data_IF_038362565086
#
_entry.id   IF_038362565086
#
_cell.length_a   1.000
_cell.length_b   1.000
_cell.length_c   1.000
_cell.angle_alpha   90.00
_cell.angle_beta   90.00
_cell.angle_gamma   90.00
#
_symmetry.space_group_name_H-M   'P 1'
#
loop_
_entity.id
_entity.type
_entity.pdbx_description
1 polymer ?
#
# COMPACT_ATOMS: atom_id res chain seq x y z
N UNK A 1 -5.21 32.78 -6.87
CA UNK A 1 -5.14 31.93 -6.61
C UNK A 1 -4.27 30.82 -7.66
N UNK A 2 -2.77 30.80 -6.86
CA UNK A 2 -1.68 30.39 -8.06
C UNK A 2 -2.00 28.87 -7.96
N UNK A 3 -1.44 28.03 -8.51
CA UNK A 3 -1.53 26.50 -8.20
C UNK A 3 -0.32 26.59 -8.04
N UNK A 4 -0.17 25.63 -7.59
CA UNK A 4 0.93 24.77 -6.95
C UNK A 4 2.18 24.68 -8.10
N UNK A 5 2.93 24.68 -7.94
CA UNK A 5 4.05 24.11 -9.05
C UNK A 5 4.06 22.68 -9.16
N UNK A 6 3.47 22.43 -10.23
CA UNK A 6 3.55 20.57 -10.87
C UNK A 6 4.80 20.74 -11.69
N UNK A 7 5.71 19.76 -10.89
CA UNK A 7 6.67 19.00 -11.38
C UNK A 7 7.16 18.21 -10.79
N UNK A 8 7.57 17.17 -11.00
CA UNK A 8 9.11 16.38 -10.36
C UNK A 8 10.08 16.85 -11.21
N UNK A 9 11.21 17.36 -9.92
CA UNK A 9 12.78 18.14 -10.34
C UNK A 9 13.26 16.32 -11.40
N UNK A 10 13.56 16.90 -12.50
CA UNK A 10 14.20 16.15 -13.16
C UNK A 10 15.07 15.44 -12.94
N UNK A 11 15.50 14.15 -12.45
CA UNK A 11 16.58 13.40 -11.89
C UNK A 11 16.00 12.56 -11.11
N UNK A 12 14.89 11.82 -10.79
CA UNK A 12 14.55 10.85 -10.15
C UNK A 12 14.45 9.38 -10.58
N UNK A 13 15.13 8.44 -10.43
CA UNK A 13 15.22 7.13 -10.84
C UNK A 13 13.77 6.31 -10.72
N UNK A 14 13.65 5.48 -11.27
CA UNK A 14 12.03 4.62 -11.30
C UNK A 14 12.02 3.84 -10.72
N UNK A 15 11.42 3.17 -10.15
CA UNK A 15 10.97 1.58 -9.16
C UNK A 15 11.65 0.87 -10.13
N UNK A 16 12.55 -0.12 -9.51
CA UNK A 16 13.28 -0.87 -10.38
C UNK A 16 14.49 -0.83 -10.83
N UNK A 17 14.63 0.51 -11.23
CA UNK A 17 16.02 1.05 -11.33
C UNK A 17 16.97 1.46 -10.57
N UNK A 18 16.45 2.55 -9.53
CA UNK A 18 17.21 2.91 -8.24
C UNK A 18 17.21 2.58 -7.36
N UNK A 19 16.12 2.01 -6.92
CA UNK A 19 15.90 1.29 -6.38
C UNK A 19 14.86 0.09 -6.04
N UNK A 20 15.41 -1.17 -5.36
CA UNK A 20 14.41 -2.48 -5.85
C UNK A 20 14.83 -2.61 -7.10
N UNK A 21 15.97 -3.09 -7.65
CA UNK A 21 16.06 -3.57 -8.87
C UNK A 21 16.15 -5.34 -8.93
N UNK A 22 15.41 -5.46 -9.71
CA UNK A 22 14.70 -7.14 -10.12
C UNK A 22 16.49 -8.09 -10.23
N UNK A 23 17.44 -7.64 -10.86
CA UNK A 23 18.54 -7.95 -10.77
C UNK A 23 19.40 -8.47 -9.03
N UNK A 24 19.23 -7.47 -8.17
CA UNK A 24 19.23 -7.70 -7.11
C UNK A 24 18.79 -9.10 -6.15
N UNK A 25 20.08 -9.79 -5.87
CA UNK A 25 19.73 -11.04 -5.17
C UNK A 25 18.83 -10.32 -3.87
N UNK A 26 17.72 -11.46 -3.93
CA UNK A 26 16.38 -11.89 -2.55
C UNK A 26 15.40 -10.55 -3.21
N UNK A 27 15.33 -10.04 -4.28
CA UNK A 27 14.43 -9.48 -4.77
C UNK A 27 12.99 -10.30 -4.85
N UNK A 28 12.95 -10.94 -5.74
CA UNK A 28 11.68 -11.66 -5.98
C UNK A 28 11.07 -12.28 -4.38
N UNK A 29 12.01 -12.97 -3.60
CA UNK A 29 11.70 -13.68 -2.29
C UNK A 29 11.56 -12.09 -1.03
N UNK A 30 11.74 -10.99 -1.43
CA UNK A 30 11.39 -9.70 -0.91
C UNK A 30 9.66 -9.45 -1.25
N UNK A 31 9.33 -9.59 -2.40
CA UNK A 31 8.30 -9.54 -2.96
C UNK A 31 7.31 -10.43 -2.42
N UNK A 32 7.61 -11.37 -2.53
CA UNK A 32 6.91 -12.67 -1.90
C UNK A 32 6.73 -12.69 -0.26
N UNK A 33 7.62 -12.25 0.65
CA UNK A 33 6.89 -11.56 1.73
C UNK A 33 5.83 -11.15 1.96
N UNK A 34 5.95 -9.75 0.57
CA UNK A 34 4.78 -8.93 0.87
C UNK A 34 3.46 -9.79 0.34
N UNK A 35 3.63 -10.25 -0.71
CA UNK A 35 2.32 -11.47 -1.67
C UNK A 35 2.08 -12.09 -0.23
N UNK A 36 2.77 -12.86 0.83
CA UNK A 36 2.16 -13.78 1.91
C UNK A 36 1.53 -12.83 2.64
N UNK A 37 1.99 -11.38 2.87
CA UNK A 37 1.01 -10.38 4.26
C UNK A 37 -0.50 -9.96 3.48
N UNK A 38 -0.50 -10.15 2.11
CA UNK A 38 -1.89 -9.26 1.46
C UNK A 38 -2.58 -10.25 0.43
N UNK A 39 -1.98 -11.29 -0.20
CA UNK A 39 -2.94 -12.15 -0.67
C UNK A 39 -4.04 -12.84 -0.50
N UNK A 40 -3.69 -12.98 0.83
CA UNK A 40 -5.83 -13.99 0.81
C UNK A 40 -6.24 -12.81 1.09
N UNK A 41 -6.21 -11.77 1.43
CA UNK A 41 -7.51 -10.55 1.55
C UNK A 41 -7.33 -10.08 0.27
N UNK A 42 -6.65 -9.91 -1.01
CA UNK A 42 -6.66 -10.09 -2.27
C UNK A 42 -7.61 -10.71 -2.47
N UNK A 43 -7.46 -11.95 -2.50
CA UNK A 43 -8.04 -13.09 -3.29
C UNK A 43 -9.48 -13.40 -2.28
N UNK A 44 -9.54 -12.60 -1.72
CA UNK A 44 -11.14 -13.13 -1.08
C UNK A 44 -11.54 -11.87 -1.73
N UNK A 45 -10.90 -10.15 -1.97
CA UNK A 45 -11.75 -9.44 -2.65
C UNK A 45 -11.82 -9.70 -3.71
N UNK A 46 -11.45 -9.81 -4.43
CA UNK A 46 -11.46 -10.54 -5.97
C UNK A 46 -12.49 -11.81 -6.18
N UNK A 47 -12.61 -12.55 -4.77
CA UNK A 47 -14.16 -13.75 -5.19
C UNK A 47 -15.12 -12.67 -4.93
N UNK A 48 -14.92 -11.74 -4.27
CA UNK A 48 -16.57 -11.60 -3.43
C UNK A 48 -16.95 -10.75 -4.61
N UNK A 49 -15.91 -10.15 -5.13
CA UNK A 49 -16.92 -9.26 -6.63
C UNK A 49 -17.04 -10.19 -7.94
N UNK A 50 -16.98 -11.73 -7.65
CA UNK A 50 -17.48 -12.24 -8.55
C UNK A 50 -16.19 -12.71 -9.63
N UNK A 51 -14.74 -12.68 -9.10
CA UNK A 51 -13.85 -13.04 -10.17
C UNK A 51 -14.16 -14.54 -10.08
N UNK A 52 -14.30 -15.65 -11.36
CA UNK A 52 -14.23 -16.96 -11.23
C UNK A 52 -14.69 -17.28 -13.12
N UNK A 53 -15.06 -18.46 -13.31
CA UNK A 53 -15.11 -19.11 -14.90
C UNK A 53 -15.71 -17.98 -15.49
N UNK A 54 -14.81 -17.95 -16.87
CA UNK A 54 -15.96 -17.04 -17.43
C UNK A 54 -15.09 -15.50 -17.78
N UNK A 55 -13.96 -15.65 -16.82
CA UNK A 55 -13.64 -14.13 -16.73
C UNK A 55 -12.44 -14.25 -17.07
N UNK A 56 -11.78 -13.31 -18.41
CA UNK A 56 -10.30 -12.97 -18.37
C UNK A 56 -9.89 -12.24 -17.53
N UNK A 57 -8.79 -11.77 -16.90
CA UNK A 57 -8.56 -11.00 -16.28
C UNK A 57 -7.32 -10.30 -16.87
N UNK A 58 -6.56 -8.67 -16.56
CA UNK A 58 -5.65 -8.03 -16.43
C UNK A 58 -5.00 -7.87 -15.23
N UNK A 59 -3.89 -8.65 -14.78
CA UNK A 59 -3.13 -8.14 -13.81
C UNK A 59 -1.72 -7.53 -13.99
N UNK A 60 -1.72 -6.06 -13.34
CA UNK A 60 -0.73 -4.91 -13.54
C UNK A 60 0.23 -4.98 -12.83
N UNK A 61 1.13 -4.57 -13.34
CA UNK A 61 2.49 -4.79 -12.43
C UNK A 61 2.60 -6.21 -11.47
N UNK A 62 2.43 -7.30 -11.94
CA UNK A 62 2.43 -8.94 -11.62
C UNK A 62 3.17 -9.06 -10.94
N UNK A 63 4.17 -8.83 -10.70
CA UNK A 63 5.59 -8.69 -10.09
C UNK A 63 6.04 -9.92 -9.84
N UNK A 64 5.61 -11.27 -9.08
CA UNK A 64 6.35 -12.31 -8.83
C UNK A 64 4.87 -13.42 -9.53
N UNK A 65 4.11 -12.74 -9.77
CA UNK A 65 2.43 -13.44 -10.39
C UNK A 65 1.81 -13.97 -9.55
N UNK A 66 1.78 -14.00 -7.87
CA UNK A 66 1.52 -14.36 -7.26
C UNK A 66 0.06 -14.28 -7.22
N UNK A 67 -0.62 -13.06 -7.38
CA UNK A 67 -2.21 -13.10 -7.67
C UNK A 67 -3.03 -13.44 -9.09
N UNK A 68 -2.24 -13.20 -9.94
CA UNK A 68 -2.13 -13.65 -11.62
C UNK A 68 -2.53 -15.34 -11.15
N UNK A 69 -1.48 -16.15 -10.75
CA UNK A 69 -1.51 -17.41 -10.15
C UNK A 69 -2.60 -18.20 -9.56
N UNK A 70 -3.09 -17.51 -8.54
CA UNK A 70 -3.70 -17.68 -7.60
C UNK A 70 -5.03 -17.52 -8.18
N UNK A 71 -5.45 -16.38 -9.08
CA UNK A 71 -6.98 -16.32 -9.85
C UNK A 71 -7.42 -17.20 -10.75
N UNK A 72 -6.46 -18.27 -11.57
CA UNK A 72 -6.45 -19.28 -11.89
C UNK A 72 -6.57 -20.18 -11.07
N UNK A 73 -5.81 -20.44 -10.19
CA UNK A 73 -5.99 -22.10 -9.49
C UNK A 73 -6.88 -21.87 -8.35
N UNK A 74 -7.19 -20.67 -7.59
CA UNK A 74 -8.24 -20.56 -7.21
C UNK A 74 -9.65 -20.00 -7.40
N UNK A 75 -9.49 -18.84 -8.16
CA UNK A 75 -10.87 -18.83 -8.82
C UNK A 75 -11.12 -19.09 -9.98
N UNK A 76 -10.22 -19.66 -10.45
CA UNK A 76 -10.94 -20.72 -12.02
C UNK A 76 -11.40 -19.79 -12.75
N UNK A 77 -11.35 -18.68 -13.26
CA UNK A 77 -10.53 -17.64 -14.26
C UNK A 77 -9.89 -18.17 -15.63
N UNK A 78 -10.84 -18.00 -16.67
CA UNK A 78 -10.23 -18.32 -17.79
C UNK A 78 -8.76 -18.19 -18.50
N UNK A 79 -8.71 -17.21 -18.17
CA UNK A 79 -7.32 -16.52 -18.37
C UNK A 79 -6.88 -15.47 -17.50
N UNK A 80 -5.41 -15.04 -16.83
CA UNK A 80 -5.14 -13.75 -16.60
C UNK A 80 -3.68 -13.67 -17.95
N UNK A 81 -3.64 -12.32 -18.48
CA UNK A 81 -2.89 -11.69 -18.56
C UNK A 81 -2.08 -10.33 -17.59
N UNK A 82 -0.66 -11.08 -17.28
CA UNK A 82 0.37 -10.30 -16.35
C UNK A 82 1.02 -9.58 -17.01
N UNK A 83 1.03 -8.24 -16.56
CA UNK A 83 1.41 -7.26 -17.20
C UNK A 83 2.86 -6.61 -16.19
N UNK A 84 4.08 -6.79 -16.75
CA UNK A 84 5.12 -6.05 -15.83
C UNK A 84 6.11 -5.03 -16.71
N UNK A 85 6.86 -4.11 -15.82
CA UNK A 85 8.22 -3.83 -16.47
C UNK A 85 9.37 -4.96 -17.02
N UNK A 86 9.41 -5.64 -15.78
CA UNK A 86 10.35 -6.87 -15.85
C UNK A 86 9.87 -8.00 -15.19
N UNK A 87 9.72 -8.74 -16.42
CA UNK A 87 8.57 -10.52 -16.43
C UNK A 87 9.27 -11.59 -15.81
N UNK A 88 10.99 -11.07 -15.34
CA UNK A 88 11.78 -12.16 -15.09
C UNK A 88 11.83 -13.08 -14.01
N UNK A 89 10.70 -12.63 -13.39
CA UNK A 89 9.99 -13.63 -11.90
C UNK A 89 8.52 -14.38 -12.43
N UNK A 90 8.07 -13.61 -13.73
CA UNK A 90 6.71 -14.65 -13.89
C UNK A 90 7.27 -15.60 -14.99
N UNK A 91 8.13 -14.92 -15.70
CA UNK A 91 8.85 -16.30 -17.15
C UNK A 91 9.44 -17.24 -15.88
N UNK A 92 10.17 -17.26 -14.77
CA UNK A 92 10.40 -18.36 -14.19
C UNK A 92 8.99 -19.89 -14.10
N UNK A 93 8.27 -19.57 -14.00
CA UNK A 93 7.25 -20.51 -13.75
C UNK A 93 5.90 -20.39 -14.57
N UNK A 94 6.01 -20.82 -15.84
CA UNK A 94 4.66 -20.94 -16.91
C UNK A 94 3.45 -21.70 -16.08
N UNK A 95 2.81 -20.86 -16.03
CA UNK A 95 1.45 -21.73 -15.93
C UNK A 95 0.05 -21.57 -16.90
N UNK A 96 -0.84 -22.56 -17.38
CA UNK A 96 -1.46 -22.98 -18.26
C UNK A 96 -2.68 -21.88 -18.13
N UNK A 97 -3.28 -20.44 -19.04
CA UNK A 97 -4.06 -19.56 -18.95
C UNK A 97 -3.50 -18.29 -18.77
N UNK A 98 -2.15 -17.94 -17.87
CA UNK A 98 -1.08 -17.10 -17.78
C UNK A 98 -0.41 -16.59 -18.73
N UNK A 99 -0.64 -15.67 -19.61
CA UNK A 99 -0.09 -14.89 -20.76
C UNK A 99 0.68 -13.84 -19.74
N UNK A 100 1.79 -13.85 -20.22
CA UNK A 100 3.15 -12.44 -19.57
C UNK A 100 3.18 -11.96 -20.62
N UNK A 101 3.34 -10.31 -20.56
CA UNK A 101 4.08 -9.32 -21.45
C UNK A 101 4.48 -8.56 -20.86
N UNK A 102 5.82 -8.17 -20.98
CA UNK A 102 6.47 -7.15 -20.89
C UNK A 102 5.96 -5.56 -21.23
N UNK A 103 6.16 -4.79 -20.54
CA UNK A 103 5.22 -3.60 -21.12
C UNK A 103 5.00 -2.67 -19.92
N UNK A 104 5.61 -1.29 -20.58
CA UNK A 104 5.26 0.37 -19.74
C UNK A 104 3.62 0.68 -19.73
N UNK A 105 3.10 0.10 -18.47
CA UNK A 105 1.68 0.65 -18.56
C UNK A 105 1.67 1.99 -18.80
N UNK A 106 2.49 3.20 -18.62
CA UNK A 106 2.63 4.57 -18.91
C UNK A 106 2.29 4.86 -20.42
N UNK A 107 3.08 3.76 -20.99
CA UNK A 107 3.02 3.92 -22.65
C UNK A 107 1.86 4.11 -23.43
N UNK A 108 1.90 5.34 -24.22
CA UNK A 108 0.75 5.87 -24.97
C UNK A 108 0.10 4.41 -26.05
N UNK A 109 0.63 3.61 -26.47
CA UNK A 109 0.36 2.42 -26.95
C UNK A 109 -0.23 0.98 -26.26
N UNK A 110 -0.16 1.63 -24.78
CA UNK A 110 -0.49 0.51 -23.97
C UNK A 110 -1.75 -0.40 -24.04
N UNK A 111 -2.08 -0.80 -25.80
CA UNK A 111 -3.61 -1.60 -25.07
C UNK A 111 -4.12 -2.81 -25.78
N UNK A 112 -3.91 -3.74 -24.13
CA UNK A 112 -3.58 -4.80 -24.51
C UNK A 112 -5.27 -5.56 -24.49
N UNK A 113 -6.18 -4.89 -24.49
CA UNK A 113 -7.47 -5.65 -24.80
C UNK A 113 -8.61 -4.71 -23.76
N UNK A 114 -9.43 -5.19 -23.70
CA UNK A 114 -10.50 -5.48 -22.95
C UNK A 114 -10.93 -6.81 -21.41
N UNK A 115 -10.88 -6.32 -20.94
CA UNK A 115 -10.97 -7.81 -19.51
C UNK A 115 -12.70 -7.71 -18.72
N UNK A 116 -12.60 -8.30 -17.93
CA UNK A 116 -13.87 -8.38 -17.11
C UNK A 116 -13.56 -7.95 -15.08
N UNK A 117 -11.90 -7.77 -14.90
CA UNK A 117 -11.61 -7.75 -14.28
C UNK A 117 -9.68 -7.26 -14.32
N UNK A 118 -9.81 -5.87 -14.00
CA UNK A 118 -8.59 -5.15 -13.98
C UNK A 118 -8.25 -4.74 -12.72
N UNK A 119 -6.79 -5.53 -12.37
CA UNK A 119 -6.24 -5.71 -11.40
C UNK A 119 -5.08 -4.54 -10.80
N UNK A 120 -4.63 -3.79 -9.79
CA UNK A 120 -3.13 -3.48 -9.76
C UNK A 120 -2.89 -3.11 -8.25
N UNK A 121 -1.99 -3.87 -7.67
CA UNK A 121 -1.36 -4.01 -6.28
C UNK A 121 -0.07 -3.67 -6.34
N UNK A 122 0.34 -2.21 -5.69
CA UNK A 122 1.46 -1.64 -4.92
C UNK A 122 2.11 -1.13 -6.37
N UNK A 123 1.33 -0.48 -7.28
CA UNK A 123 1.78 0.05 -8.49
C UNK A 123 1.80 1.52 -8.56
N UNK A 124 0.44 1.93 -8.45
CA UNK A 124 0.23 3.67 -8.94
C UNK A 124 0.75 4.20 -8.16
N UNK A 125 1.19 4.10 -6.76
CA UNK A 125 1.85 4.84 -5.85
C UNK A 125 3.18 5.25 -6.60
N UNK A 126 3.49 4.02 -7.10
CA UNK A 126 5.27 4.65 -7.19
C UNK A 126 4.94 5.69 -9.22
N UNK A 127 3.73 5.89 -9.76
CA UNK A 127 3.82 6.21 -10.92
C UNK A 127 3.61 7.94 -10.50
N UNK A 128 3.90 8.98 -11.36
CA UNK A 128 3.26 10.06 -11.26
C UNK A 128 2.00 10.47 -12.05
N UNK A 129 2.16 9.66 -13.42
CA UNK A 129 0.91 9.86 -14.48
C UNK A 129 -0.40 8.90 -13.77
N UNK A 130 -0.36 8.76 -12.60
CA UNK A 130 -1.41 7.67 -11.60
C UNK A 130 -2.98 8.22 -12.21
N UNK A 131 -3.73 9.65 -12.32
CA UNK A 131 -4.55 9.65 -12.20
C UNK A 131 -5.29 9.58 -13.68
N UNK A 132 -3.85 9.63 -14.62
CA UNK A 132 -4.31 9.30 -15.93
C UNK A 132 -4.52 8.35 -16.12
N UNK A 133 -3.74 6.87 -15.69
CA UNK A 133 -3.67 5.74 -15.31
C UNK A 133 -5.01 5.17 -15.03
N UNK A 134 -5.49 6.01 -13.85
CA UNK A 134 -6.08 5.00 -13.85
C UNK A 134 -7.81 5.27 -14.67
N UNK A 135 -8.02 6.52 -15.24
CA UNK A 135 -8.65 6.69 -16.30
C UNK A 135 -8.68 5.49 -17.40
N UNK A 136 -7.44 5.76 -17.79
CA UNK A 136 -6.81 4.78 -18.75
C UNK A 136 -7.41 3.12 -18.92
N UNK A 137 -6.87 2.84 -17.50
CA UNK A 137 -7.20 0.74 -16.99
C UNK A 137 -8.99 1.10 -16.62
N UNK A 138 -9.74 1.94 -16.14
CA UNK A 138 -10.95 1.79 -16.78
C UNK A 138 -11.66 1.82 -17.81
N UNK A 139 -10.70 2.53 -18.97
CA UNK A 139 -11.13 1.74 -20.00
C UNK A 139 -11.02 0.50 -20.83
N UNK A 140 -9.70 -0.63 -20.57
CA UNK A 140 -9.52 -1.51 -20.11
C UNK A 140 -10.81 -2.78 -20.11
N UNK A 141 -12.14 -2.18 -18.74
CA UNK A 141 -12.66 -2.75 -17.75
C UNK A 141 -14.16 -3.13 -19.23
N UNK A 142 -14.70 -4.30 -19.18
CA UNK A 142 -15.43 -4.46 -19.75
C UNK A 142 -17.01 -4.12 -19.46
N UNK A 143 -18.22 -3.96 -20.01
CA UNK A 143 -19.00 -3.40 -19.44
C UNK A 143 -19.33 -4.81 -18.47
N UNK A 144 -19.88 -4.08 -17.45
CA UNK A 144 -20.23 -4.91 -16.12
C UNK A 144 -18.86 -5.51 -15.27
N UNK A 145 -17.72 -5.52 -16.22
CA UNK A 145 -16.72 -5.60 -15.33
C UNK A 145 -16.48 -4.72 -14.39
N UNK A 146 -15.14 -4.83 -13.40
CA UNK A 146 -14.48 -4.37 -12.54
C UNK A 146 -13.14 -4.05 -12.22
N UNK A 147 -12.76 -2.62 -12.02
CA UNK A 147 -11.22 -2.55 -11.69
C UNK A 147 -10.97 -2.45 -10.43
N UNK A 148 -9.90 -2.95 -9.84
CA UNK A 148 -9.49 -3.37 -8.40
C UNK A 148 -7.89 -2.80 -8.06
N UNK A 149 -7.90 -1.26 -7.57
CA UNK A 149 -6.63 -0.96 -7.27
C UNK A 149 -6.34 -1.23 -5.74
N UNK A 150 -4.93 -1.79 -5.74
CA UNK A 150 -4.79 -1.34 -3.84
C UNK A 150 -3.06 -0.73 -3.96
N UNK A 151 -3.05 -0.29 -3.18
CA UNK A 151 -1.76 0.48 -2.59
C UNK A 151 -1.81 0.68 -1.00
N UNK A 152 -0.47 0.87 -0.95
CA UNK A 152 -0.40 1.74 0.82
C UNK A 152 -0.28 2.33 1.04
N UNK A 153 -1.12 2.66 2.66
CA UNK A 153 -1.53 3.93 3.16
C UNK A 153 -0.47 4.29 4.41
N UNK A 154 -0.36 4.85 4.62
CA UNK A 154 0.70 5.15 5.84
C UNK A 154 -0.49 5.46 6.85
N UNK A 155 -0.62 4.39 8.01
CA UNK A 155 -1.71 5.11 9.25
C UNK A 155 -0.40 4.82 10.56
N UNK A 156 0.46 4.55 10.29
CA UNK A 156 1.44 4.68 11.26
C UNK A 156 1.99 5.82 12.11
N UNK A 157 1.64 6.95 11.04
CA UNK A 157 1.72 8.56 11.66
C UNK A 157 0.40 8.85 12.17
N UNK A 158 -0.50 8.25 12.21
CA UNK A 158 -2.10 8.83 12.87
C UNK A 158 -2.39 7.58 14.18
N UNK A 159 -1.47 6.61 14.51
CA UNK A 159 -1.79 5.91 15.72
C UNK A 159 -0.46 5.48 16.26
N UNK A 160 -0.17 6.36 17.14
CA UNK A 160 1.04 6.00 18.03
C UNK A 160 -0.03 5.28 19.48
N UNK A 161 0.31 3.93 19.40
CA UNK A 161 -0.25 3.15 20.32
C UNK A 161 0.93 2.83 21.69
N UNK A 162 1.77 3.60 21.15
CA UNK A 162 2.74 3.09 22.22
C UNK A 162 2.49 4.25 23.93
N UNK A 163 1.57 5.31 23.53
CA UNK A 163 0.80 5.84 24.98
C UNK A 163 0.02 5.34 25.34
N UNK A 164 -0.80 4.00 25.19
CA UNK A 164 -1.34 3.47 25.99
C UNK A 164 -0.75 2.23 26.33
N UNK A 165 0.04 1.83 26.07
CA UNK A 165 0.89 0.73 26.89
C UNK A 165 1.47 0.41 28.51
N UNK A 166 2.13 1.95 28.72
CA UNK A 166 2.91 2.66 30.00
C UNK A 166 2.02 3.08 30.98
N UNK A 167 0.29 3.23 30.59
CA UNK A 167 -0.21 4.03 31.39
C UNK A 167 -0.96 2.76 32.36
N UNK A 168 -0.74 1.56 32.08
CA UNK A 168 -1.22 -0.05 33.10
C UNK A 168 -0.31 -0.36 33.48
N UNK A 169 1.27 0.21 34.48
CA UNK A 169 2.65 0.02 34.89
C UNK A 169 1.84 0.66 36.38
N UNK A 170 1.23 0.90 36.81
CA UNK A 170 1.10 2.18 37.96
C UNK A 170 0.02 2.53 38.54
N UNK A 171 -0.90 1.15 39.03
CA UNK A 171 -2.08 1.35 39.75
C UNK A 171 -1.81 0.60 41.31
N UNK A 172 -1.06 1.66 42.07
CA UNK A 172 -0.96 1.41 43.80
C UNK A 172 -2.55 1.45 44.14
N UNK A 173 -2.60 0.25 44.47
CA UNK A 173 -3.86 0.35 45.37
C UNK A 173 -4.07 0.39 47.13
N UNK A 174 -4.73 2.13 46.61
CA UNK A 174 -5.50 2.43 48.08
C UNK A 174 -6.67 3.11 47.55
N UNK A 175 -7.87 2.99 48.41
CA UNK A 175 -9.11 2.54 48.32
C UNK A 175 -10.07 4.00 48.82
N UNK A 176 -11.16 4.27 48.28
CA UNK A 176 -11.92 4.91 48.43
C UNK A 176 -12.65 5.73 47.84
N UNK A 177 -14.34 5.60 47.43
CA UNK A 177 -15.47 6.34 48.37
C UNK A 177 -16.02 7.30 46.76
N UNK A 178 -17.00 7.15 46.19
CA UNK A 178 -18.29 7.88 45.74
C UNK A 178 -18.18 9.43 45.27
N UNK A 179 -17.96 10.17 44.53
CA UNK A 179 -19.50 11.11 44.87
C UNK A 179 -19.67 11.81 43.29
N UNK A 180 -20.77 11.20 42.96
CA UNK A 180 -21.84 12.85 42.37
C UNK A 180 -21.10 13.36 41.07
N UNK A 181 -21.80 12.86 40.13
CA UNK A 181 -21.96 14.14 39.34
C UNK A 181 -22.83 15.66 39.65
N UNK A 182 -22.26 16.87 39.26
CA UNK A 182 -22.22 17.95 39.24
C UNK A 182 -22.12 18.73 38.43
N UNK A 183 -22.84 19.37 37.09
CA UNK A 183 -22.64 20.54 36.51
C UNK A 183 -22.31 21.77 37.36
N UNK A 184 -21.46 22.28 36.74
CA UNK A 184 -21.59 24.42 36.63
C UNK A 184 -20.51 24.40 35.63
N UNK A 185 -21.18 25.75 34.62
CA UNK A 185 -20.71 26.35 33.74
C UNK A 185 -19.89 27.88 34.83
N UNK A 186 -18.80 27.65 34.17
CA UNK A 186 -18.86 29.62 34.02
C UNK A 186 -16.99 29.69 33.43
N UNK A 187 -16.95 30.15 32.51
CA UNK A 187 -15.92 30.80 31.63
C UNK A 187 -14.28 31.85 32.43
N UNK A 188 -13.67 31.22 31.47
CA UNK A 188 -11.90 31.88 32.07
C UNK A 188 -11.05 31.60 31.07
N UNK A 189 -10.49 32.36 30.54
CA UNK A 189 -9.53 32.77 29.99
C UNK A 189 -8.38 31.75 29.22
N UNK A 190 -8.09 31.43 28.25
CA UNK A 190 -6.48 31.66 26.94
C UNK A 190 -5.72 31.75 28.17
N UNK A 191 -4.72 30.36 27.93
CA UNK A 191 -3.40 30.87 28.87
C UNK A 191 -3.04 29.55 28.24
N UNK A 192 -1.81 30.32 26.94
CA UNK A 192 -0.58 30.11 26.80
C UNK A 192 -0.31 28.24 26.69
N UNK A 193 -0.86 27.93 25.65
CA UNK A 193 -0.18 26.27 25.09
C UNK A 193 1.14 26.23 25.88
N UNK A 194 2.08 25.29 26.62
CA UNK A 194 3.33 25.13 26.08
C UNK A 194 3.69 24.73 24.98
N UNK A 195 4.40 25.34 24.42
CA UNK A 195 5.44 24.92 23.01
C UNK A 195 6.14 23.58 23.31
N UNK A 196 6.15 23.01 25.01
CA UNK A 196 7.32 22.35 25.32
C UNK A 196 6.77 21.11 25.34
N UNK A 197 5.55 20.32 25.03
CA UNK A 197 4.95 19.40 25.24
C UNK A 197 5.80 18.30 23.93
N UNK A 198 7.16 17.71 24.40
CA UNK A 198 7.67 17.15 23.36
C UNK A 198 6.82 15.57 22.89
N UNK A 199 6.67 15.69 21.28
CA UNK A 199 5.88 14.77 20.76
C UNK A 199 7.09 13.05 20.91
N UNK A 200 5.98 12.90 22.09
CA UNK A 200 6.77 10.93 22.38
C UNK A 200 7.48 10.75 21.42
N UNK A 201 8.66 10.30 21.39
CA UNK A 201 9.30 9.54 20.33
C UNK A 201 8.62 8.55 19.41
N UNK A 202 8.17 8.51 18.47
CA UNK A 202 7.39 7.58 17.74
C UNK A 202 8.39 6.37 17.97
N UNK A 203 7.16 5.05 17.88
CA UNK A 203 8.64 3.83 18.00
C UNK A 203 9.54 3.77 16.74
N UNK A 204 10.62 3.08 16.91
CA UNK A 204 11.88 2.66 15.89
C UNK A 204 11.07 2.15 14.61
N UNK A 205 10.33 2.18 14.65
CA UNK A 205 9.28 1.22 13.44
C UNK A 205 8.26 2.68 12.64
N UNK A 206 7.74 3.21 13.41
CA UNK A 206 6.81 5.01 13.01
C UNK A 206 8.04 5.63 12.49
N UNK A 207 8.81 5.47 12.87
CA UNK A 207 10.32 6.57 12.41
C UNK A 207 10.79 6.01 11.40
N UNK A 208 11.54 4.88 11.23
CA UNK A 208 11.76 4.33 9.91
C UNK A 208 10.52 4.14 8.88
N UNK A 209 9.42 4.08 9.17
CA UNK A 209 8.36 4.16 7.86
C UNK A 209 8.26 5.60 7.51
N UNK A 210 8.39 7.03 7.77
CA UNK A 210 8.04 7.81 7.68
C UNK A 210 9.63 8.22 6.88
N UNK A 211 10.71 7.95 7.22
CA UNK A 211 12.23 8.07 6.72
C UNK A 211 12.25 7.27 5.32
N UNK A 212 10.92 5.96 5.27
CA UNK A 212 11.01 5.59 4.08
C UNK A 212 10.12 5.99 3.11
N UNK A 213 8.59 6.53 3.62
CA UNK A 213 8.12 7.10 2.65
C UNK A 213 8.79 8.25 2.19
N UNK A 214 9.47 8.49 2.91
CA UNK A 214 10.08 10.44 2.50
C UNK A 214 11.46 10.27 1.52
N UNK A 215 12.01 8.98 1.89
CA UNK A 215 13.30 8.71 0.68
C UNK A 215 12.72 8.22 -0.52
N UNK A 216 11.77 7.05 -0.31
CA UNK A 216 11.35 6.94 -1.62
C UNK A 216 10.63 7.75 -2.30
N UNK A 217 10.04 8.45 -1.65
CA UNK A 217 9.04 9.75 -2.77
C UNK A 217 10.26 10.96 -3.07
N UNK A 218 11.34 10.87 -2.26
CA UNK A 218 13.04 12.02 -2.99
C UNK A 218 13.27 11.15 -4.38
N UNK A 219 13.54 9.85 -4.46
CA UNK A 219 14.76 9.16 -4.82
C UNK A 219 13.18 8.40 -6.06
N UNK A 220 12.45 8.10 -5.89
CA UNK A 220 11.52 7.63 -7.20
C UNK A 220 10.22 7.86 -7.13
N UNK A 221 9.78 8.85 -6.24
CA UNK A 221 8.50 9.33 -6.67
C UNK A 221 7.28 8.70 -5.87
N UNK A 222 7.48 7.82 -5.01
CA UNK A 222 6.23 7.22 -4.61
C UNK A 222 5.67 7.73 -3.43
N UNK A 223 4.31 7.84 -3.72
CA UNK A 223 3.66 8.70 -2.82
C UNK A 223 2.52 8.02 -2.52
N UNK A 224 2.41 7.87 -1.52
CA UNK A 224 1.25 7.04 -0.61
C UNK A 224 -0.07 8.25 0.04
N UNK A 225 0.65 9.24 -0.33
CA UNK A 225 -0.31 10.46 0.67
C UNK A 225 -1.73 10.44 -0.57
N UNK A 226 -1.46 10.02 -1.60
CA UNK A 226 -3.48 10.25 -2.51
C UNK A 226 -3.91 9.29 -2.99
N UNK A 227 -2.96 8.11 -2.20
CA UNK A 227 -3.84 6.37 -2.21
C UNK A 227 -5.40 6.66 -1.52
N UNK A 228 -5.75 7.51 -0.70
CA UNK A 228 -6.94 8.02 -0.17
C UNK A 228 -7.97 7.81 -1.51
N UNK A 229 -7.84 8.72 -2.22
CA UNK A 229 -8.41 10.01 -2.89
C UNK A 229 -8.87 8.63 -4.68
N UNK A 230 -8.44 7.28 -4.77
CA UNK A 230 -8.98 5.90 -5.42
C UNK A 230 -10.34 5.67 -5.51
N UNK A 231 -11.36 6.34 -4.18
CA UNK A 231 -12.88 5.82 -4.49
C UNK A 231 -13.42 7.91 -5.23
N UNK A 232 -12.37 8.69 -5.15
CA UNK A 232 -13.18 9.71 -6.16
C UNK A 232 -12.27 9.93 -7.43
N UNK A 233 -11.32 9.31 -7.44
CA UNK A 233 -10.67 8.98 -8.83
C UNK A 233 -11.46 7.97 -9.93
N UNK A 234 -12.07 6.87 -9.01
CA UNK A 234 -12.90 5.49 -9.65
C UNK A 234 -14.08 6.33 -10.41
N UNK A 235 -14.28 7.50 -9.38
CA UNK A 235 -15.93 7.41 -9.86
C UNK A 235 -15.77 8.47 -10.94
N UNK A 236 -14.67 9.59 -11.28
CA UNK A 236 -14.53 10.55 -11.99
C UNK A 236 -13.94 9.35 -13.51
N UNK A 237 -13.60 8.41 -13.49
CA UNK A 237 -13.43 7.43 -14.19
C UNK A 237 -14.68 6.33 -14.71
N UNK A 238 -16.03 7.30 -14.13
CA UNK A 238 -17.25 6.89 -14.89
C UNK A 238 -17.38 4.92 -14.28
N UNK A 239 -16.65 5.39 -13.41
CA UNK A 239 -17.37 3.86 -12.47
C UNK A 239 -18.66 3.61 -11.64
N UNK A 240 -19.47 2.87 -11.47
CA UNK A 240 -20.18 2.86 -10.49
C UNK A 240 -20.27 2.01 -9.34
N UNK A 241 -21.13 1.73 -8.25
CA UNK A 241 -20.50 1.06 -7.20
C UNK A 241 -19.22 0.83 -6.43
N UNK A 242 -18.19 2.19 -6.63
CA UNK A 242 -17.34 2.55 -5.82
C UNK A 242 -17.03 2.15 -4.56
N UNK A 243 -16.45 1.26 -3.89
CA UNK A 243 -16.57 0.78 -2.71
C UNK A 243 -14.89 0.80 -2.21
N UNK A 244 -14.42 0.70 -0.70
CA UNK A 244 -13.00 0.49 -0.37
C UNK A 244 -12.90 -0.14 0.57
N UNK A 245 -12.04 -0.56 0.91
CA UNK A 245 -11.46 -0.69 2.45
C UNK A 245 -10.29 -0.78 2.88
N UNK A 246 -9.75 -0.83 4.26
CA UNK A 246 -8.22 -1.17 4.25
C UNK A 246 -8.24 -2.31 5.34
N UNK A 247 -7.20 -3.28 4.48
CA UNK A 247 -6.53 -3.99 5.47
C UNK A 247 -5.39 -3.84 5.99
N UNK A 248 -5.05 -4.26 7.18
CA UNK A 248 -3.80 -3.66 8.45
C UNK A 248 -3.25 -5.05 8.77
N UNK A 249 -2.25 -5.82 8.47
CA UNK A 249 -1.30 -6.97 8.84
C UNK A 249 -0.81 -6.24 10.36
N UNK A 250 -1.26 -7.02 11.58
CA UNK A 250 -0.42 -7.19 12.61
C UNK A 250 1.28 -7.32 12.18
N UNK A 251 2.28 -6.53 13.34
CA UNK A 251 3.67 -6.56 12.93
C UNK A 251 3.65 -7.54 14.00
N UNK A 252 4.32 -8.94 13.81
CA UNK A 252 4.84 -9.92 14.82
C UNK A 252 6.18 -10.81 14.12
N UNK A 253 6.97 -10.72 15.24
CA UNK A 253 8.46 -10.94 15.36
C UNK A 253 8.32 -12.26 13.90
N UNK A 254 9.08 -12.29 12.90
CA UNK A 254 9.69 -13.11 12.30
C UNK A 254 8.40 -13.60 11.15
N UNK A 255 7.25 -12.38 11.48
CA UNK A 255 6.06 -12.40 10.18
C UNK A 255 6.66 -12.03 8.90
N UNK A 256 5.89 -12.47 7.75
CA UNK A 256 6.14 -12.18 6.26
C UNK A 256 6.02 -10.84 6.41
N UNK A 257 5.35 -9.92 6.71
CA UNK A 257 5.08 -8.63 6.91
C UNK A 257 6.42 -7.82 7.45
N UNK A 258 7.08 -8.30 8.71
CA UNK A 258 7.97 -8.07 9.63
C UNK A 258 9.38 -7.75 8.32
N UNK A 259 9.40 -9.08 7.73
CA UNK A 259 10.34 -9.95 7.10
C UNK A 259 10.41 -8.75 5.64
N UNK A 260 9.22 -8.49 5.03
CA UNK A 260 9.15 -7.38 3.97
C UNK A 260 9.63 -6.10 4.36
N UNK A 261 9.18 -5.53 5.33
CA UNK A 261 9.93 -4.34 6.19
C UNK A 261 11.37 -4.23 6.15
N UNK A 262 11.33 -5.14 6.73
CA UNK A 262 13.36 -5.32 7.19
C UNK A 262 14.18 -5.33 5.61
N UNK A 263 13.66 -6.24 4.52
CA UNK A 263 14.52 -5.89 3.59
C UNK A 263 14.73 -4.69 2.45
N UNK A 264 12.93 -4.83 3.12
CA UNK A 264 12.69 -3.02 1.65
C UNK A 264 13.89 -1.78 2.44
N UNK A 265 13.62 -1.70 4.19
CA UNK A 265 14.44 -0.76 4.64
C UNK A 265 16.09 -1.37 4.25
N UNK A 266 16.40 -2.50 4.20
CA UNK A 266 17.86 -2.74 3.94
C UNK A 266 18.02 -1.98 2.75
N UNK A 267 17.14 -2.43 1.91
CA UNK A 267 17.65 -2.20 0.06
C UNK A 267 16.93 -0.51 0.19
N UNK A 268 16.37 0.26 0.68
CA UNK A 268 16.41 1.84 0.85
C UNK A 268 16.66 2.48 1.39
N UNK A 269 18.08 1.79 2.42
CA UNK A 269 18.90 2.32 3.35
C UNK A 269 19.13 3.62 3.31
N UNK A 270 20.11 3.86 2.24
CA UNK A 270 20.91 5.45 1.21
C UNK A 270 19.75 6.34 1.32
N UNK A 271 18.06 6.05 1.04
CA UNK A 271 16.92 6.94 0.73
C UNK A 271 16.50 7.24 1.97
N UNK A 272 16.67 6.62 2.81
CA UNK A 272 15.94 6.87 4.01
C UNK A 272 17.23 7.48 4.92
N UNK A 273 18.46 7.15 5.00
CA UNK A 273 19.52 8.17 6.13
C UNK A 273 19.88 9.37 5.57
N UNK A 274 19.66 9.41 4.02
CA UNK A 274 19.58 10.89 3.09
C UNK A 274 18.82 11.59 3.37
N UNK A 275 17.38 11.56 4.10
CA UNK A 275 16.46 12.47 4.71
C UNK A 275 16.75 13.07 6.17
N UNK A 276 17.98 12.98 7.07
CA UNK A 276 18.30 13.27 7.84
C UNK A 276 17.17 12.49 9.42
N UNK A 277 15.85 11.81 9.17
CA UNK A 277 15.11 11.23 10.50
C UNK A 277 15.76 10.30 11.32
N UNK A 278 16.66 9.27 10.51
CA UNK A 278 17.23 8.68 11.23
C UNK A 278 18.73 7.96 10.47
N UNK A 279 19.76 7.54 10.98
CA UNK A 279 20.78 7.36 10.77
C UNK A 279 21.33 5.89 10.71
N UNK A 280 22.26 5.14 10.29
CA UNK A 280 22.22 4.04 9.98
C UNK A 280 22.23 3.55 11.41
N UNK A 281 22.28 3.96 12.53
CA UNK A 281 22.19 3.11 13.45
C UNK A 281 20.89 3.00 14.07
N UNK A 282 20.37 4.01 13.96
CA UNK A 282 18.68 4.13 13.93
C UNK A 282 18.11 3.04 12.74
N UNK A 283 18.47 2.99 11.70
CA UNK A 283 17.84 2.00 10.98
C UNK A 283 17.93 0.68 11.54
N UNK A 284 19.61 0.51 11.50
CA UNK A 284 19.58 -1.21 12.11
C UNK A 284 18.64 -1.29 13.70
N UNK A 285 18.71 -0.60 14.73
CA UNK A 285 17.63 -0.69 15.92
C UNK A 285 16.03 -0.75 15.42
N UNK A 286 15.88 -0.10 14.20
CA UNK A 286 14.51 -0.30 13.61
C UNK A 286 14.21 -1.77 13.10
N UNK A 287 15.14 -1.68 12.24
CA UNK A 287 14.97 -3.64 11.75
C UNK A 287 15.18 -4.63 12.53
N UNK A 288 15.83 -4.82 13.65
CA UNK A 288 16.25 -5.39 14.99
C UNK A 288 14.42 -5.26 15.68
N UNK A 289 14.00 -4.33 15.68
CA UNK A 289 13.01 -4.04 16.05
C UNK A 289 11.64 -5.02 15.79
N UNK A 290 11.78 -5.40 14.98
CA UNK A 290 11.12 -5.88 14.12
C UNK A 290 10.97 -7.42 13.93
N UNK A 291 11.90 -7.76 14.49
CA UNK A 291 12.43 -9.54 15.07
C UNK A 291 12.46 -9.40 16.56
N UNK A 292 11.59 -8.62 17.41
CA UNK A 292 12.19 -8.16 18.89
C UNK A 292 10.73 -8.67 20.01
N UNK A 293 10.47 -9.57 20.40
CA UNK A 293 8.96 -9.76 21.44
C UNK A 293 8.38 -8.45 21.80
N UNK A 294 9.15 -7.25 21.64
CA UNK A 294 8.57 -5.86 21.54
C UNK A 294 8.03 -5.82 20.38
N UNK A 295 7.79 -6.23 19.68
CA UNK A 295 7.21 -5.84 18.63
C UNK A 295 5.70 -5.78 18.52
N UNK A 296 5.24 -4.41 18.92
CA UNK A 296 3.55 -4.68 19.12
C UNK A 296 3.05 -3.55 18.09
N UNK A 297 3.21 -3.71 16.67
CA UNK A 297 2.91 -2.45 15.96
C UNK A 297 1.53 -3.02 14.86
N UNK A 298 1.00 -2.20 14.06
CA UNK A 298 0.29 -2.29 13.02
C UNK A 298 0.85 -1.89 11.48
N UNK A 299 0.92 -2.97 11.02
CA UNK A 299 1.86 -2.51 9.38
C UNK A 299 1.09 -1.31 9.07
N UNK A 300 2.17 -0.63 7.71
CA UNK A 300 1.23 0.23 6.82
C UNK A 300 -0.17 -0.20 6.47
N UNK A 301 -0.83 0.05 6.44
CA UNK A 301 -2.26 -0.46 5.60
C UNK A 301 -1.97 -0.64 4.03
N UNK A 302 -2.97 -1.43 3.48
CA UNK A 302 -3.58 -1.27 1.88
C UNK A 302 -5.21 -1.00 2.12
N UNK A 303 -5.17 0.30 1.19
CA UNK A 303 -6.30 0.59 0.68
C UNK A 303 -6.67 -0.45 -0.51
N UNK A 304 -7.92 -0.97 -0.68
CA UNK A 304 -8.34 -1.49 -1.62
C UNK A 304 -9.32 -0.81 -2.39
N UNK A 305 -9.69 -0.34 -3.48
CA UNK A 305 -10.67 0.34 -3.97
C UNK A 305 -11.35 -0.51 -5.54
N UNK A 306 -12.89 -0.22 -5.71
CA UNK A 306 -12.87 -0.89 -6.64
C UNK A 306 -14.20 -0.01 -7.43
N UNK A 307 -14.37 0.07 -8.36
CA UNK A 307 -15.44 0.27 -9.31
C UNK A 307 -15.97 -0.42 -10.12
N UNK A 308 -17.65 -0.64 -10.23
CA UNK A 308 -17.72 -1.21 -12.14
C UNK A 308 -17.88 -0.64 -12.77
N UNK A 309 -17.72 -0.92 -13.91
CA UNK A 309 -18.32 -0.26 -15.84
C UNK A 309 -19.57 -1.10 -15.43
N UNK A 310 -20.70 -0.15 -15.63
CA UNK A 310 -21.88 0.08 -16.13
C UNK A 310 -22.26 -0.99 -17.51
N UNK A 311 -22.85 -1.85 -16.93
CA UNK A 311 -23.49 -3.13 -17.92
C UNK A 311 -24.34 -2.14 -19.33
N UNK A 312 -24.13 -2.78 -20.49
CA UNK A 312 -25.27 -1.84 -21.43
C UNK A 312 -26.34 -1.90 -21.02
N UNK A 313 -27.17 -1.29 -21.35
CA UNK A 313 -28.46 -1.15 -20.71
C UNK A 313 -29.71 -2.36 -21.62
N UNK A 314 -30.46 -3.33 -21.00
CA UNK A 314 -31.42 -3.89 -21.90
C UNK A 314 -31.79 -3.23 -23.00
N UNK A 315 -31.29 -3.85 -24.25
CA UNK A 315 -31.49 -3.12 -25.35
C UNK A 315 -33.63 -3.77 -25.80
#
# INVERSE_FOLDING_TARGET
>A
MTPPPSGPADGGGRYGEAVFRPEQAGEGERIDFGALAYDDVTMARLRALGAGPGWRCLDVGAGTGTVSRRLLDEAGVDGVLAVDRDVRFLAERPVAGLDVVEADITAPDFAPGRFRLVHARFVLMHLPEREHLITTLAGLVEPGGVLVLSDAVDLAGHVDLGDHLDRDGGRDRDGGRDQAWGRDRDGGRDQGGDPGRGRTPGTPYSLAMRAMWQGLRATIGTDVSWVPSYPYLLRRAGLAGVAAEIHVPPLLPGSPISRFWADTWRRSRAAMTATGLLDDAGLDAAIRYLDSDECAALSAGMLTAWGRKAAPGPS
#
